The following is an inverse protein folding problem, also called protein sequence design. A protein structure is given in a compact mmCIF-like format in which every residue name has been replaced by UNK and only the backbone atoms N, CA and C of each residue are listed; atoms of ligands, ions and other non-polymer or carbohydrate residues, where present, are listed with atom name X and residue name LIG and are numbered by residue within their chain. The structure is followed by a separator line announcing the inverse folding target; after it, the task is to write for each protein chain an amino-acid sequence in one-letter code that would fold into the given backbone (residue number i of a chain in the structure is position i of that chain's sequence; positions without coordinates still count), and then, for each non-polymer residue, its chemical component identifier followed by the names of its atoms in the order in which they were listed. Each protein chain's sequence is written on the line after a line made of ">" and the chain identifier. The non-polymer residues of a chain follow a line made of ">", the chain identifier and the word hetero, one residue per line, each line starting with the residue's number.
data_IF_374971673551
#
_entry.id   IF_374971673551
#
_cell.length_a   1.000
_cell.length_b   1.000
_cell.length_c   1.000
_cell.angle_alpha   90.00
_cell.angle_beta   90.00
_cell.angle_gamma   90.00
#
_symmetry.space_group_name_H-M   'P 1'
#
loop_
_entity.id
_entity.type
_entity.pdbx_description
1 polymer ?
#
# COMPACT_ATOMS: atom_id res chain seq x y z
N UNK A 1 -5.58 -3.65 -25.02
CA UNK A 1 -5.23 -4.14 -23.88
C UNK A 1 -3.44 -2.98 -23.90
N UNK A 2 -3.58 -1.90 -23.55
CA UNK A 2 -2.10 -0.86 -23.80
C UNK A 2 -0.86 -1.65 -23.36
N UNK A 3 -1.28 -2.37 -21.62
CA UNK A 3 -0.26 -3.10 -21.12
C UNK A 3 0.49 -3.97 -22.75
N UNK A 4 -0.20 -5.02 -23.36
CA UNK A 4 0.52 -5.69 -24.35
C UNK A 4 1.05 -5.07 -25.50
N UNK A 5 0.44 -4.04 -25.56
CA UNK A 5 0.88 -3.37 -27.27
C UNK A 5 1.22 -1.91 -26.80
N UNK A 6 1.08 -1.14 -26.03
CA UNK A 6 1.47 0.10 -26.29
C UNK A 6 2.68 0.34 -25.33
N UNK A 7 2.61 0.27 -23.79
CA UNK A 7 3.89 0.58 -23.26
C UNK A 7 4.85 -0.53 -22.85
N UNK A 8 4.10 -2.17 -22.54
CA UNK A 8 5.39 -3.12 -22.51
C UNK A 8 6.27 -3.27 -21.22
N UNK A 9 5.59 -2.50 -20.31
CA UNK A 9 6.76 -2.51 -18.55
C UNK A 9 7.18 -3.66 -18.42
N UNK A 10 8.23 -3.51 -18.11
CA UNK A 10 8.98 -5.04 -17.38
C UNK A 10 8.80 -5.11 -16.21
N UNK A 11 8.33 -3.52 -15.08
CA UNK A 11 7.75 -3.99 -13.77
C UNK A 11 6.84 -3.04 -13.84
N UNK A 12 5.83 -3.50 -12.96
CA UNK A 12 4.58 -2.30 -12.83
C UNK A 12 4.76 -2.57 -11.05
N UNK A 13 4.93 -0.94 -10.84
CA UNK A 13 4.13 -0.95 -8.88
C UNK A 13 2.53 -0.82 -8.69
N UNK A 14 2.39 -1.33 -7.84
CA UNK A 14 0.77 -1.11 -7.16
C UNK A 14 1.29 -1.10 -5.64
N UNK A 15 0.60 0.70 -5.50
CA UNK A 15 0.97 1.10 -4.16
C UNK A 15 -0.36 2.09 -3.84
N UNK A 16 -1.37 0.89 -3.28
CA UNK A 16 -2.81 1.37 -2.51
C UNK A 16 -2.35 0.71 -1.34
N UNK A 17 -3.77 1.11 -0.95
CA UNK A 17 -4.38 1.13 0.94
C UNK A 17 -3.76 2.18 1.70
N UNK A 18 -3.28 3.26 1.05
CA UNK A 18 -2.97 4.68 2.03
C UNK A 18 -4.20 5.19 2.35
N UNK A 19 -5.60 4.97 1.20
CA UNK A 19 -6.77 5.90 1.48
C UNK A 19 -7.55 4.83 2.04
N UNK A 20 -7.88 3.78 1.85
CA UNK A 20 -8.17 2.75 2.38
C UNK A 20 -8.33 2.90 3.93
N UNK A 21 -7.01 3.05 4.70
CA UNK A 21 -6.90 2.91 6.15
C UNK A 21 -7.83 4.62 6.63
N UNK A 22 -8.49 4.62 5.87
CA UNK A 22 -9.08 5.77 6.91
C UNK A 22 -10.13 4.98 8.11
N UNK A 23 -9.55 6.21 8.97
CA UNK A 23 -10.49 5.97 10.45
C UNK A 23 -12.08 5.93 10.72
N UNK A 24 -12.73 5.07 10.74
CA UNK A 24 -14.41 4.70 10.45
C UNK A 24 -14.76 6.27 11.36
N UNK A 25 -14.30 6.85 12.91
CA UNK A 25 -15.16 7.68 13.66
C UNK A 25 -14.29 9.48 12.76
N UNK A 26 -13.49 9.50 11.67
CA UNK A 26 -12.94 10.15 11.06
C UNK A 26 -13.67 11.48 9.70
N UNK A 27 -13.11 12.80 9.40
CA UNK A 27 -13.90 12.99 8.50
C UNK A 27 -13.61 12.28 6.70
N UNK A 28 -12.73 11.63 6.79
CA UNK A 28 -12.68 10.68 5.69
C UNK A 28 -13.07 9.00 5.54
N UNK A 29 -13.69 8.85 6.92
CA UNK A 29 -14.25 7.49 6.43
C UNK A 29 -14.79 6.36 5.51
N UNK A 30 -15.35 7.39 4.57
CA UNK A 30 -16.16 7.25 3.37
C UNK A 30 -14.90 6.40 2.65
N UNK A 31 -13.77 6.58 2.68
CA UNK A 31 -12.66 6.00 1.82
C UNK A 31 -12.23 4.71 2.62
N UNK A 32 -12.77 4.38 3.87
CA UNK A 32 -12.27 3.65 4.61
C UNK A 32 -12.93 2.07 3.66
N UNK A 33 -12.08 0.98 3.42
CA UNK A 33 -12.39 -0.16 3.19
C UNK A 33 -11.97 -1.09 4.14
N UNK A 34 -12.97 -2.28 4.52
CA UNK A 34 -12.77 -3.39 5.61
C UNK A 34 -11.71 -4.16 5.24
N UNK A 35 -10.76 -4.44 6.14
CA UNK A 35 -9.63 -5.76 5.62
C UNK A 35 -9.47 -6.42 4.42
N UNK A 36 -10.79 -7.72 5.05
CA UNK A 36 -10.78 -8.75 3.74
C UNK A 36 -10.89 -8.20 2.46
N UNK A 37 -12.12 -7.02 2.21
CA UNK A 37 -12.46 -6.64 1.12
C UNK A 37 -11.15 -6.08 0.43
N UNK A 38 -10.30 -4.98 1.51
CA UNK A 38 -9.25 -4.55 0.77
C UNK A 38 -7.75 -5.50 -0.10
N UNK A 39 -8.23 -7.36 0.94
CA UNK A 39 -7.28 -8.17 0.23
C UNK A 39 -7.70 -8.62 -0.67
N UNK A 40 -9.10 -9.25 -0.90
CA UNK A 40 -9.51 -9.74 -2.15
C UNK A 40 -9.78 -8.57 -3.59
N UNK A 41 -9.63 -6.73 -2.81
CA UNK A 41 -9.44 -5.74 -3.91
C UNK A 41 -8.39 -5.92 -4.49
N UNK A 42 -7.89 -5.97 -3.80
CA UNK A 42 -6.14 -5.85 -4.16
C UNK A 42 -5.49 -7.07 -5.02
N UNK A 43 -6.13 -8.14 -4.32
CA UNK A 43 -5.60 -9.69 -5.38
C UNK A 43 -6.31 -9.60 -6.95
N UNK A 44 -7.43 -9.01 -6.58
CA UNK A 44 -8.05 -8.75 -8.09
C UNK A 44 -7.10 -8.01 -8.83
N UNK A 45 -6.91 -6.87 -8.53
CA UNK A 45 -5.73 -5.76 -9.19
C UNK A 45 -5.01 -6.65 -9.74
N UNK A 46 -3.83 -7.41 -9.19
CA UNK A 46 -2.60 -7.66 -9.31
C UNK A 46 -2.86 -9.26 -10.23
N UNK A 47 -3.44 -9.90 -9.85
CA UNK A 47 -4.45 -10.78 -10.88
C UNK A 47 -4.48 -9.99 -12.35
N UNK A 48 -5.47 -9.46 -11.87
CA UNK A 48 -5.94 -8.30 -13.59
C UNK A 48 -4.99 -7.88 -14.50
N UNK A 49 -3.62 -7.19 -13.42
CA UNK A 49 -3.09 -6.48 -13.97
C UNK A 49 -1.72 -7.66 -14.68
N UNK A 50 -1.40 -8.95 -13.69
CA UNK A 50 -0.48 -10.22 -15.00
C UNK A 50 -1.16 -10.61 -15.44
N UNK A 51 -2.40 -11.17 -15.63
CA UNK A 51 -3.18 -11.37 -16.98
C UNK A 51 -2.52 -10.77 -18.24
N UNK A 52 -2.68 -9.36 -18.31
CA UNK A 52 -2.24 -8.41 -18.82
C UNK A 52 -0.64 -7.96 -19.24
N UNK A 53 0.03 -8.39 -18.72
CA UNK A 53 1.59 -8.36 -18.87
C UNK A 53 2.16 -9.43 -19.67
N UNK A 54 3.35 -8.88 -20.44
CA UNK A 54 3.87 -9.74 -21.40
C UNK A 54 5.20 -10.57 -20.36
N UNK A 55 5.30 -11.53 -21.63
CA UNK A 55 6.79 -12.75 -20.80
C UNK A 55 7.40 -12.05 -20.33
N UNK A 56 7.92 -12.25 -19.02
CA UNK A 56 9.55 -11.56 -18.35
C UNK A 56 8.93 -10.36 -17.36
N UNK A 57 8.03 -9.66 -17.60
CA UNK A 57 7.20 -8.72 -16.83
C UNK A 57 7.02 -9.16 -15.50
N UNK A 58 7.26 -8.08 -14.35
CA UNK A 58 6.83 -8.04 -12.97
C UNK A 58 6.16 -7.20 -11.99
N UNK A 59 5.23 -7.74 -11.45
CA UNK A 59 4.45 -7.10 -10.40
C UNK A 59 4.97 -6.58 -8.97
N UNK A 60 5.32 -5.64 -8.42
CA UNK A 60 5.50 -5.52 -7.23
C UNK A 60 4.67 -4.64 -6.64
N UNK A 61 3.96 -5.29 -5.52
CA UNK A 61 3.40 -4.56 -4.58
C UNK A 61 4.43 -3.48 -3.48
N UNK A 62 3.84 -2.28 -3.16
CA UNK A 62 4.08 -1.47 -2.22
C UNK A 62 3.47 -1.41 -0.95
N UNK A 63 3.80 -1.21 0.21
CA UNK A 63 2.90 -1.03 1.18
C UNK A 63 2.60 0.10 1.46
N UNK A 64 1.18 0.57 1.61
CA UNK A 64 0.86 1.64 2.64
C UNK A 64 1.60 2.97 3.03
N UNK A 65 2.18 3.83 2.93
CA UNK A 65 3.14 4.28 3.93
C UNK A 65 3.09 4.46 4.77
N UNK A 66 4.12 4.70 6.10
CA UNK A 66 3.84 5.21 7.24
C UNK A 66 3.06 6.84 7.43
N UNK A 67 2.23 6.74 8.92
CA UNK A 67 1.73 7.84 9.00
C UNK A 67 2.32 8.35 10.25
N UNK A 68 2.62 10.05 9.72
CA UNK A 68 3.15 10.71 11.05
C UNK A 68 1.98 11.18 12.25
N UNK A 69 1.44 10.47 12.64
CA UNK A 69 0.38 10.79 13.48
C UNK A 69 0.17 12.11 14.11
N UNK A 70 1.48 12.52 14.53
CA UNK A 70 1.42 14.22 14.74
C UNK A 70 1.07 15.30 14.16
N UNK A 71 1.56 14.70 12.32
CA UNK A 71 1.33 15.90 11.61
C UNK A 71 -0.22 15.55 10.71
N UNK A 72 -0.94 14.28 11.66
CA UNK A 72 -2.04 14.20 10.36
C UNK A 72 -2.86 15.35 10.93
N UNK A 73 -3.45 16.44 11.11
CA UNK A 73 -4.54 17.51 11.47
C UNK A 73 -5.72 17.08 11.61
N UNK A 74 -6.11 16.25 10.53
CA UNK A 74 -7.29 15.90 9.96
C UNK A 74 -7.73 14.72 10.76
N UNK A 75 -7.11 14.05 11.69
CA UNK A 75 -7.02 12.94 12.64
C UNK A 75 -7.62 11.76 12.05
N UNK A 76 -7.72 11.46 10.71
CA UNK A 76 -8.56 10.66 9.31
C UNK A 76 -8.01 9.39 9.48
N UNK A 77 -6.60 9.06 9.73
CA UNK A 77 -5.54 7.88 9.52
C UNK A 77 -4.52 8.19 11.03
N UNK A 78 -3.86 7.28 10.98
CA UNK A 78 -2.97 6.61 11.74
C UNK A 78 -2.10 5.44 11.64
N UNK A 79 -0.77 5.79 12.00
CA UNK A 79 -0.26 4.71 11.62
C UNK A 79 -0.15 3.10 12.22
N UNK A 80 -1.08 3.29 13.26
CA UNK A 80 -1.17 1.80 13.61
C UNK A 80 -2.65 1.33 12.38
N UNK A 81 -3.56 1.89 11.75
CA UNK A 81 -4.69 1.27 11.10
C UNK A 81 -3.66 1.26 9.70
N UNK A 82 -2.76 2.26 9.08
CA UNK A 82 -1.80 2.13 8.13
C UNK A 82 -1.24 1.15 8.09
N UNK A 83 -0.58 0.47 9.45
CA UNK A 83 -0.19 -0.79 10.01
C UNK A 83 -0.70 -2.29 9.74
N UNK A 84 -2.09 -2.42 9.60
CA UNK A 84 -3.19 -3.14 9.12
C UNK A 84 -3.40 -3.76 7.52
N UNK A 85 -3.44 -2.61 7.28
CA UNK A 85 -3.35 -2.40 5.66
C UNK A 85 -1.75 -2.67 5.07
N UNK A 86 -0.84 -2.36 5.62
CA UNK A 86 0.88 -2.90 5.25
C UNK A 86 0.85 -4.11 5.38
N UNK A 87 0.37 -5.08 6.30
CA UNK A 87 0.20 -6.42 6.91
C UNK A 87 -0.87 -6.56 5.70
N UNK A 88 -2.05 -6.60 5.88
CA UNK A 88 -2.83 -7.04 4.49
C UNK A 88 -1.99 -7.25 3.31
N UNK A 89 -1.20 -6.13 2.64
CA UNK A 89 -0.62 -5.84 1.38
C UNK A 89 0.57 -7.57 1.48
N UNK A 90 0.88 -7.27 2.46
CA UNK A 90 2.25 -8.48 2.63
C UNK A 90 1.64 -9.97 2.51
N UNK A 91 0.94 -9.70 2.88
CA UNK A 91 0.05 -11.21 2.82
C UNK A 91 -0.90 -11.60 1.79
N UNK A 92 -1.30 -10.41 1.18
CA UNK A 92 -1.69 -10.66 -0.52
C UNK A 92 -0.52 -10.84 -1.40
N UNK A 93 1.00 -10.47 -0.99
CA UNK A 93 1.83 -10.04 -2.18
C UNK A 93 2.28 -11.86 -2.02
N UNK A 94 2.20 -12.55 -0.93
CA UNK A 94 2.94 -13.38 -0.65
C UNK A 94 2.09 -14.59 -1.27
N UNK A 95 0.61 -14.51 -1.40
CA UNK A 95 -0.41 -15.15 -1.58
C UNK A 95 -0.48 -15.57 -3.21
N UNK A 96 -0.16 -14.31 -3.86
CA UNK A 96 -0.61 -14.19 -5.35
C UNK A 96 1.20 -14.75 -5.73
N UNK A 97 1.75 -14.69 -4.75
CA UNK A 97 3.29 -14.74 -5.32
C UNK A 97 4.55 -13.93 -5.87
N UNK A 98 4.00 -12.46 -5.65
CA UNK A 98 4.10 -11.68 -6.50
C UNK A 98 5.34 -10.70 -5.23
N UNK A 99 6.42 -9.89 -6.06
CA UNK A 99 7.54 -9.55 -5.01
C UNK A 99 6.69 -8.46 -3.89
N UNK A 100 7.39 -7.90 -3.22
CA UNK A 100 6.98 -7.04 -2.18
C UNK A 100 7.65 -6.21 -1.61
N UNK A 101 7.56 -4.69 -1.57
CA UNK A 101 8.50 -3.70 -0.95
C UNK A 101 7.59 -3.25 0.45
N UNK A 102 8.26 -3.50 1.60
CA UNK A 102 7.72 -3.13 3.02
C UNK A 102 7.94 -2.19 3.04
N UNK A 103 7.39 -0.99 2.44
CA UNK A 103 8.32 0.25 2.97
C UNK A 103 7.37 0.77 4.79
N UNK A 104 6.72 0.25 5.39
CA UNK A 104 5.98 0.85 6.43
C UNK A 104 6.67 -0.42 7.43
N UNK A 105 7.26 -1.52 7.24
CA UNK A 105 7.76 -1.88 8.09
C UNK A 105 9.13 -1.11 8.31
N UNK A 106 10.23 -1.29 7.15
CA UNK A 106 11.28 -0.42 6.94
C UNK A 106 11.31 0.94 7.22
N UNK A 107 10.54 1.54 7.06
CA UNK A 107 10.84 3.04 8.34
C UNK A 107 10.19 3.01 9.79
N UNK A 108 9.12 2.52 10.16
CA UNK A 108 8.73 1.91 11.11
C UNK A 108 9.60 1.41 12.13
N UNK A 109 10.68 0.48 11.55
CA UNK A 109 12.05 -0.76 12.42
C UNK A 109 12.98 0.67 12.13
N UNK A 110 13.60 1.72 11.18
CA UNK A 110 14.56 2.11 11.20
C UNK A 110 14.36 3.12 12.05
N UNK A 111 13.31 3.82 11.95
CA UNK A 111 13.00 5.26 12.80
C UNK A 111 11.79 4.74 14.07
N UNK A 112 11.79 4.28 14.67
CA UNK A 112 10.79 3.89 15.81
C UNK A 112 10.31 4.88 16.55
N UNK A 113 10.95 6.08 16.44
CA UNK A 113 11.03 7.71 17.34
C UNK A 113 9.93 8.24 16.42
N UNK A 114 8.77 8.83 16.31
CA UNK A 114 7.92 9.17 15.35
C UNK A 114 8.68 10.97 14.94
N UNK A 115 9.62 11.44 15.85
CA UNK A 115 9.83 12.33 15.70
C UNK A 115 11.34 12.31 14.41
N UNK A 116 11.90 11.34 15.12
CA UNK A 116 12.99 11.06 13.86
C UNK A 116 12.18 10.46 11.79
N UNK A 117 11.07 9.55 12.23
CA UNK A 117 10.11 10.05 10.98
C UNK A 117 9.77 11.10 10.18
N UNK A 118 9.23 11.73 10.96
CA UNK A 118 8.89 12.65 10.81
C UNK A 118 9.79 14.37 10.50
N UNK A 119 11.08 14.00 10.85
CA UNK A 119 12.60 14.41 9.84
C UNK A 119 12.69 13.84 8.87
N UNK A 120 12.22 13.03 7.93
CA UNK A 120 12.00 11.99 6.29
C UNK A 120 10.88 12.22 5.41
N UNK A 121 10.22 13.48 6.58
CA UNK A 121 9.23 13.52 5.34
C UNK A 121 9.02 15.08 5.10
N UNK A 122 9.99 16.31 5.44
CA UNK A 122 10.41 17.44 5.39
C UNK A 122 10.99 17.57 4.16
N UNK A 123 10.38 18.46 2.91
CA UNK A 123 10.65 18.80 1.86
C UNK A 123 11.13 20.65 2.26
#
# INVERSE_FOLDING_TARGET
>A
NELKSQFRPSLITIWLGANDAALLDGPNRLQNVPLDEYRSRLASIVNAVETHLSEGSKVLLITPPTVVDSDRTLKDRNNAAAGEYARACVEVARAEGVAVLDVYAHINSTYPDELKRKALFVD
#
